data_IF_981463521120
#
_entry.id   IF_981463521120
#
_cell.length_a   1.000
_cell.length_b   1.000
_cell.length_c   1.000
_cell.angle_alpha   90.00
_cell.angle_beta   90.00
_cell.angle_gamma   90.00
#
_symmetry.space_group_name_H-M   'P 1'
#
loop_
_entity.id
_entity.type
_entity.pdbx_description
1 polymer ?
#
# COMPACT_ATOMS: atom_id res chain seq x y z
N UNK A 1 32.45 -26.82 16.35
CA UNK A 1 30.82 -27.78 16.33
C UNK A 1 30.05 -26.69 15.82
N UNK A 2 29.52 -26.66 14.71
CA UNK A 2 28.47 -25.69 13.88
C UNK A 2 27.30 -26.29 14.02
N UNK A 3 26.77 -25.46 14.68
CA UNK A 3 25.13 -25.41 14.63
C UNK A 3 24.66 -25.91 13.40
N UNK A 4 23.71 -26.57 13.01
CA UNK A 4 22.99 -26.81 11.52
C UNK A 4 21.72 -25.67 11.73
N UNK A 5 21.52 -25.72 10.42
CA UNK A 5 20.90 -24.77 10.06
C UNK A 5 19.46 -24.96 10.69
N UNK A 6 18.35 -24.26 11.30
CA UNK A 6 17.26 -24.44 12.18
C UNK A 6 16.01 -24.42 10.19
N UNK A 7 15.68 -25.81 9.97
CA UNK A 7 14.57 -25.63 8.91
C UNK A 7 13.53 -24.73 9.64
N UNK A 8 13.23 -24.00 8.95
CA UNK A 8 12.07 -22.73 9.13
C UNK A 8 10.79 -23.47 8.27
N UNK A 9 10.51 -24.77 9.04
CA UNK A 9 9.57 -25.26 8.33
C UNK A 9 7.94 -25.08 8.97
N UNK A 10 8.00 -23.23 8.90
CA UNK A 10 7.14 -22.86 9.69
C UNK A 10 5.90 -22.36 8.56
N UNK A 11 4.76 -23.30 8.74
CA UNK A 11 3.62 -22.38 7.56
C UNK A 11 2.98 -20.82 7.81
N UNK A 12 3.99 -19.88 8.81
CA UNK A 12 3.51 -18.72 8.73
C UNK A 12 4.63 -17.86 7.79
N UNK A 13 4.00 -16.78 6.79
CA UNK A 13 4.75 -16.18 5.78
C UNK A 13 5.79 -15.26 6.58
N UNK A 14 7.26 -14.63 6.06
CA UNK A 14 8.14 -14.09 6.89
C UNK A 14 7.46 -12.62 6.67
N UNK A 15 5.90 -12.13 6.30
CA UNK A 15 5.79 -10.82 6.30
C UNK A 15 5.35 -10.12 8.02
N UNK A 16 6.02 -9.05 7.81
CA UNK A 16 5.75 -8.46 8.99
C UNK A 16 6.74 -7.37 9.18
N UNK A 17 7.33 -6.93 8.60
CA UNK A 17 8.52 -5.71 8.73
C UNK A 17 7.91 -4.23 7.70
N UNK A 18 7.22 -3.96 8.42
CA UNK A 18 6.20 -2.70 7.63
C UNK A 18 7.57 -1.80 7.48
N UNK A 19 8.61 -1.77 8.37
CA UNK A 19 9.28 -0.77 7.96
C UNK A 19 10.25 -0.90 6.75
N UNK A 20 10.05 -1.98 5.85
CA UNK A 20 11.15 -2.04 4.73
C UNK A 20 9.55 -1.90 3.55
N UNK A 21 8.60 -1.90 4.09
CA UNK A 21 7.67 -1.19 2.76
C UNK A 21 7.24 -0.47 2.17
N UNK A 22 8.29 -0.27 1.14
CA UNK A 22 7.95 1.47 0.23
C UNK A 22 6.68 2.29 0.37
N UNK A 23 5.31 1.24 0.33
CA UNK A 23 4.20 1.94 0.70
C UNK A 23 4.06 2.20 1.49
N UNK A 24 4.60 1.69 3.33
CA UNK A 24 4.63 2.63 4.27
C UNK A 24 5.72 3.67 4.28
N UNK A 25 6.91 3.52 3.98
CA UNK A 25 7.47 5.03 3.69
C UNK A 25 7.42 6.03 3.05
N UNK A 26 6.87 5.82 1.93
CA UNK A 26 6.04 7.34 1.37
C UNK A 26 4.69 7.15 1.92
N UNK A 27 4.14 6.57 2.59
CA UNK A 27 2.85 6.86 3.34
C UNK A 27 3.70 7.95 4.69
N UNK A 28 4.75 7.62 5.12
CA UNK A 28 5.12 8.48 6.76
C UNK A 28 5.78 9.88 5.79
N UNK A 29 6.32 9.84 4.89
CA UNK A 29 6.69 10.94 3.98
C UNK A 29 5.35 11.86 3.63
N UNK A 30 4.36 11.18 3.02
CA UNK A 30 3.10 12.03 2.91
C UNK A 30 2.49 12.49 4.45
N UNK A 31 2.65 11.70 5.50
CA UNK A 31 1.73 12.00 6.41
C UNK A 31 2.96 13.32 6.63
N UNK A 32 4.22 13.58 7.06
CA UNK A 32 5.21 14.48 7.35
C UNK A 32 4.56 15.95 6.96
N UNK A 33 4.74 15.41 5.38
CA UNK A 33 4.52 16.69 4.49
C UNK A 33 3.07 17.29 4.82
N UNK A 34 2.09 16.56 4.85
CA UNK A 34 0.33 16.86 5.02
C UNK A 34 0.74 17.95 5.88
N UNK A 35 1.07 17.32 7.53
CA UNK A 35 1.17 17.54 8.91
C UNK A 35 1.54 19.14 8.79
N UNK A 36 2.44 19.46 8.21
CA UNK A 36 3.56 21.17 8.06
C UNK A 36 2.96 21.61 7.15
N UNK A 37 2.09 21.15 5.62
CA UNK A 37 1.11 22.21 4.95
C UNK A 37 -0.17 22.22 5.64
N UNK A 38 -0.70 21.26 6.31
CA UNK A 38 -2.27 22.03 6.42
C UNK A 38 -1.82 22.66 7.90
N UNK A 39 -0.43 22.52 8.40
CA UNK A 39 0.04 23.60 9.86
C UNK A 39 0.37 25.23 9.35
N UNK A 40 1.08 25.20 8.36
CA UNK A 40 1.54 26.57 7.48
C UNK A 40 1.12 27.12 6.56
N UNK A 41 -0.12 26.44 5.65
CA UNK A 41 -0.34 27.14 4.47
C UNK A 41 -2.24 27.02 4.61
N UNK A 42 -2.63 26.15 5.91
CA UNK A 42 -4.57 26.43 5.99
C UNK A 42 -4.48 27.58 7.37
N UNK A 43 -5.67 28.02 7.40
CA UNK A 43 -5.90 28.87 8.51
C UNK A 43 -6.58 28.32 9.50
N UNK A 44 -5.91 28.86 10.90
CA UNK A 44 -6.52 28.36 12.26
C UNK A 44 -8.02 27.89 12.22
N UNK A 45 -8.56 26.52 12.63
CA UNK A 45 -9.74 26.21 12.83
C UNK A 45 -10.67 26.16 11.38
N UNK A 46 -10.12 25.80 10.19
CA UNK A 46 -10.36 25.26 9.18
C UNK A 46 -10.49 23.67 8.98
N UNK A 47 -12.03 23.15 9.05
CA UNK A 47 -12.08 21.94 9.58
C UNK A 47 -11.08 21.02 8.73
N UNK A 48 -10.80 21.81 6.81
CA UNK A 48 -9.78 21.03 5.95
C UNK A 48 -8.52 20.30 6.80
N UNK A 49 -7.90 21.41 7.57
CA UNK A 49 -6.97 20.59 8.41
C UNK A 49 -6.88 19.55 9.49
N UNK A 50 -8.07 19.62 9.99
CA UNK A 50 -7.99 18.00 10.96
C UNK A 50 -8.67 17.41 10.02
N UNK A 51 -9.03 16.86 8.62
CA UNK A 51 -9.41 16.14 7.97
C UNK A 51 -8.46 15.68 6.94
N UNK A 52 -7.67 16.39 6.21
CA UNK A 52 -5.78 16.24 5.90
C UNK A 52 -5.29 15.71 6.15
N UNK A 53 -4.92 15.87 7.65
CA UNK A 53 -4.22 15.28 8.94
C UNK A 53 -4.50 13.89 9.04
N UNK A 54 -5.89 13.56 9.31
CA UNK A 54 -6.43 12.64 9.53
C UNK A 54 -6.55 11.49 8.38
N UNK A 55 -6.98 11.80 6.90
CA UNK A 55 -6.56 11.61 5.92
C UNK A 55 -5.27 10.51 5.71
N UNK A 56 -4.49 11.16 5.85
CA UNK A 56 -2.70 11.14 5.95
C UNK A 56 -2.57 9.95 7.09
N UNK A 57 -2.63 10.12 8.38
CA UNK A 57 -2.82 9.48 9.51
C UNK A 57 -3.54 7.64 9.40
N UNK A 58 -4.82 8.16 8.88
CA UNK A 58 -5.13 6.57 8.56
C UNK A 58 -4.98 6.14 7.78
N UNK A 59 -3.89 6.63 6.28
CA UNK A 59 -3.55 6.06 5.20
C UNK A 59 -1.96 4.94 5.51
N UNK A 60 -1.29 5.83 6.32
CA UNK A 60 -0.24 4.79 7.00
C UNK A 60 -0.36 4.35 8.19
N UNK A 61 -1.15 4.61 9.15
CA UNK A 61 -1.74 3.43 10.26
C UNK A 61 -2.48 2.13 9.58
N UNK A 62 -2.91 2.24 8.81
CA UNK A 62 -4.09 1.15 8.05
C UNK A 62 -2.78 -0.12 7.32
N UNK A 63 -1.49 0.90 6.70
CA UNK A 63 -0.64 -0.25 6.05
C UNK A 63 0.50 -0.96 7.22
N UNK A 64 0.58 -0.10 8.56
CA UNK A 64 1.41 -0.64 9.21
C UNK A 64 0.61 -1.77 10.01
N UNK A 65 -0.85 -1.62 10.32
CA UNK A 65 -2.12 -2.50 10.93
C UNK A 65 -2.03 -3.59 10.08
N UNK A 66 -2.16 -3.69 8.91
CA UNK A 66 -2.57 -4.71 7.73
C UNK A 66 -1.12 -5.17 7.48
N UNK A 67 0.24 -4.78 7.40
CA UNK A 67 1.45 -5.25 7.61
C UNK A 67 1.65 -6.19 9.09
N UNK A 68 0.85 -5.99 10.38
CA UNK A 68 1.26 -6.60 11.24
C UNK A 68 -0.16 -7.69 11.39
N UNK A 69 -0.98 -7.37 10.47
CA UNK A 69 -1.99 -8.51 10.53
C UNK A 69 -1.72 -9.62 9.86
N UNK A 70 -0.94 -9.20 8.79
CA UNK A 70 -0.47 -10.39 7.74
C UNK A 70 -0.13 -11.56 8.39
N UNK A 71 0.54 -12.00 9.70
CA UNK A 71 0.98 -12.82 10.00
C UNK A 71 -0.39 -14.17 10.36
N UNK A 72 -1.42 -13.01 10.90
CA UNK A 72 -2.43 -14.00 11.31
C UNK A 72 -4.31 -13.95 10.60
N UNK A 73 -4.13 -12.50 9.80
CA UNK A 73 -5.27 -12.93 8.37
C UNK A 73 -5.01 -12.17 7.74
N UNK A 74 -5.10 -13.17 6.43
CA UNK A 74 -5.23 -12.36 5.14
C UNK A 74 -6.07 -11.30 4.54
N UNK A 75 -7.17 -11.77 5.49
CA UNK A 75 -8.44 -11.10 4.89
C UNK A 75 -8.44 -9.61 6.01
N UNK A 76 -7.77 -9.69 6.76
CA UNK A 76 -7.42 -8.39 7.89
C UNK A 76 -6.42 -7.19 6.79
N UNK A 77 -5.39 -7.99 6.50
CA UNK A 77 -4.42 -7.47 5.95
C UNK A 77 -4.74 -6.53 4.68
N UNK A 78 -5.40 -7.85 3.69
CA UNK A 78 -6.15 -6.73 2.32
C UNK A 78 -7.35 -5.50 2.85
N UNK A 79 -8.09 -5.95 4.32
CA UNK A 79 -9.22 -4.76 4.29
C UNK A 79 -8.32 -3.82 4.62
N UNK A 80 -7.22 -4.23 5.51
CA UNK A 80 -6.93 -2.67 6.15
C UNK A 80 -5.92 -2.38 4.92
N UNK A 81 -5.55 -2.83 3.88
CA UNK A 81 -4.73 -2.03 3.16
C UNK A 81 -5.47 -1.25 2.36
N UNK A 82 -7.56 -1.73 1.86
CA UNK A 82 -8.02 -1.03 1.10
C UNK A 82 -8.05 0.21 1.99
N UNK A 83 -8.35 -0.21 3.16
CA UNK A 83 -8.77 1.28 3.77
C UNK A 83 -7.75 2.39 3.98
N UNK A 84 -6.69 2.34 3.96
CA UNK A 84 -5.47 2.86 3.66
C UNK A 84 -5.55 3.25 1.77
N UNK A 85 -6.36 2.96 1.21
CA UNK A 85 -6.33 2.91 -0.11
C UNK A 85 -7.41 4.00 -0.46
N UNK A 86 -8.38 3.97 0.43
CA UNK A 86 -9.93 4.87 0.47
C UNK A 86 -9.39 6.34 0.84
N UNK A 87 -8.50 6.13 2.28
CA UNK A 87 -7.73 7.16 2.88
C UNK A 87 -6.93 8.52 2.31
N UNK A 88 -6.25 7.70 1.59
CA UNK A 88 -4.93 8.06 0.69
C UNK A 88 -5.72 8.87 -1.10
N UNK A 89 -6.78 8.70 -1.02
CA UNK A 89 -7.25 9.01 -2.39
C UNK A 89 -8.73 10.29 -1.92
N UNK A 90 -8.94 10.28 -0.19
CA UNK A 90 -9.17 11.16 0.03
C UNK A 90 -8.48 12.28 0.37
N UNK A 91 -7.18 12.21 0.76
CA UNK A 91 -6.21 13.00 0.96
C UNK A 91 -5.95 13.86 -0.52
N UNK A 92 -5.77 12.69 -1.27
CA UNK A 92 -5.85 13.36 -2.83
C UNK A 92 -6.33 14.46 -3.02
N UNK A 93 -7.90 14.07 -2.97
CA UNK A 93 -9.08 14.76 -3.34
C UNK A 93 -9.24 16.59 -2.68
N UNK A 94 -8.42 16.44 -1.15
CA UNK A 94 -7.82 17.71 -0.20
C UNK A 94 -7.22 18.50 -0.95
N UNK A 95 -6.04 17.92 -1.16
CA UNK A 95 -4.94 18.58 -2.16
C UNK A 95 -5.59 19.05 -3.48
N UNK A 96 -6.35 18.44 -4.48
CA UNK A 96 -6.91 19.25 -5.29
C UNK A 96 -7.56 20.03 -5.15
N UNK A 97 -8.62 20.23 -4.39
CA UNK A 97 -9.53 20.97 -4.04
C UNK A 97 -8.46 22.06 -3.70
N UNK A 98 -7.72 21.79 -2.56
CA UNK A 98 -7.02 23.26 -1.98
C UNK A 98 -6.12 23.98 -3.40
N UNK A 99 -5.57 23.34 -4.01
CA UNK A 99 -5.03 24.06 -5.83
C UNK A 99 -6.32 24.38 -6.54
N UNK A 100 -7.33 23.82 -6.86
CA UNK A 100 -8.54 24.02 -7.44
C UNK A 100 -9.69 25.58 -6.62
N UNK A 101 -9.37 25.96 -5.69
CA UNK A 101 -10.77 26.43 -4.85
C UNK A 101 -9.55 28.15 -4.60
N UNK A 102 -8.20 27.94 -5.01
CA UNK A 102 -7.53 29.23 -4.80
C UNK A 102 -6.94 29.45 -6.46
N UNK A 103 -7.43 28.84 -7.56
CA UNK A 103 -7.17 29.10 -8.94
C UNK A 103 -5.38 29.04 -9.28
N UNK A 104 -4.88 27.95 -8.34
CA UNK A 104 -3.82 27.32 -8.98
C UNK A 104 -3.78 25.92 -9.80
N UNK A 105 -2.44 26.08 -10.49
CA UNK A 105 -2.82 25.39 -11.63
C UNK A 105 -1.87 23.74 -10.94
N UNK A 106 -2.89 22.65 -11.34
CA UNK A 106 -2.40 20.84 -11.40
C UNK A 106 -1.32 20.81 -12.17
N UNK A 107 -0.24 20.35 -11.60
CA UNK A 107 0.80 19.61 -12.81
C UNK A 107 0.14 18.55 -13.57
N UNK A 108 0.46 18.48 -15.36
CA UNK A 108 0.22 17.52 -15.99
C UNK A 108 1.49 16.69 -15.54
N UNK A 109 0.61 15.59 -15.53
CA UNK A 109 1.44 14.25 -15.21
C UNK A 109 2.92 13.68 -16.00
N UNK A 110 3.26 14.60 -16.85
CA UNK A 110 4.26 14.35 -18.25
C UNK A 110 5.23 15.77 -17.64
N UNK A 111 4.70 16.57 -17.18
CA UNK A 111 5.35 17.93 -16.94
C UNK A 111 6.51 17.68 -16.34
N UNK A 112 8.10 19.05 -16.54
CA UNK A 112 9.35 18.27 -15.73
C UNK A 112 9.09 18.40 -14.25
N UNK A 113 8.83 18.94 -13.55
CA UNK A 113 8.06 18.96 -12.63
C UNK A 113 7.73 17.58 -11.71
N UNK A 114 6.64 17.41 -12.44
CA UNK A 114 5.97 16.23 -11.57
C UNK A 114 6.89 14.79 -11.85
N UNK A 115 7.87 14.88 -13.16
CA UNK A 115 8.63 13.84 -13.65
C UNK A 115 10.07 14.01 -12.36
N UNK A 116 10.37 15.01 -12.31
CA UNK A 116 11.34 15.26 -11.08
C UNK A 116 11.22 15.08 -10.07
N UNK A 117 9.82 15.12 -9.44
CA UNK A 117 9.29 14.28 -7.86
C UNK A 117 8.85 13.22 -8.54
N UNK A 118 8.64 12.04 -9.35
CA UNK A 118 8.29 10.83 -9.34
C UNK A 118 9.43 10.25 -9.33
N UNK A 119 10.81 10.69 -9.96
CA UNK A 119 12.03 10.14 -10.07
C UNK A 119 12.84 10.51 -8.65
N UNK A 120 12.55 11.26 -8.05
CA UNK A 120 13.08 11.70 -6.55
C UNK A 120 12.29 10.49 -6.02
N UNK A 121 11.37 10.22 -5.77
CA UNK A 121 10.37 9.39 -5.45
C UNK A 121 10.56 8.12 -5.59
N UNK A 122 11.54 7.34 -6.67
CA UNK A 122 12.24 6.55 -7.23
C UNK A 122 13.03 6.00 -5.45
N UNK A 123 14.15 6.53 -5.18
CA UNK A 123 15.19 6.95 -4.30
C UNK A 123 14.63 5.92 -3.35
N UNK A 124 15.72 5.58 -2.22
CA UNK A 124 15.82 4.70 -0.98
C UNK A 124 16.85 4.54 0.33
N UNK A 125 16.01 5.06 1.33
CA UNK A 125 14.72 4.83 1.66
C UNK A 125 14.18 6.39 2.05
N UNK A 126 13.07 6.16 1.60
CA UNK A 126 12.51 7.19 1.09
C UNK A 126 11.47 8.18 2.85
N UNK A 127 12.55 9.42 3.00
CA UNK A 127 12.45 10.35 4.26
C UNK A 127 12.21 11.35 3.85
N UNK A 128 11.16 12.20 5.09
CA UNK A 128 11.05 13.89 4.16
C UNK A 128 12.07 14.43 4.48
N UNK A 129 13.23 14.32 4.95
CA UNK A 129 14.81 14.78 4.63
C UNK A 129 14.90 14.99 3.07
N UNK A 130 14.14 14.56 1.73
CA UNK A 130 14.21 14.37 0.61
C UNK A 130 13.74 15.85 0.04
N UNK A 131 12.41 15.63 1.05
CA UNK A 131 11.02 17.13 0.52
C UNK A 131 11.29 18.26 0.93
N UNK A 132 12.30 18.10 2.43
CA UNK A 132 12.45 19.41 3.71
C UNK A 132 12.47 20.53 2.74
N UNK A 133 13.63 20.69 1.80
CA UNK A 133 14.03 22.10 1.41
C UNK A 133 13.02 22.61 0.27
N UNK A 134 12.14 21.57 -0.40
CA UNK A 134 10.92 21.93 -1.38
C UNK A 134 9.83 22.42 -0.59
N UNK A 135 9.62 21.83 0.98
CA UNK A 135 8.76 22.49 1.41
C UNK A 135 8.98 23.90 2.51
N UNK A 136 10.22 24.07 2.90
CA UNK A 136 10.83 25.47 3.12
C UNK A 136 11.02 26.49 2.34
N UNK A 137 11.35 26.15 1.17
CA UNK A 137 12.15 27.26 -0.17
C UNK A 137 10.42 27.28 -1.13
N UNK A 138 9.73 26.80 -1.16
CA UNK A 138 9.01 26.73 -2.18
C UNK A 138 7.32 27.12 -1.79
N UNK A 139 6.77 28.11 -3.09
CA UNK A 139 5.18 28.22 -2.29
C UNK A 139 4.22 26.69 -2.31
N UNK A 140 2.92 26.91 -1.52
CA UNK A 140 2.63 26.19 -1.38
C UNK A 140 2.04 25.32 -2.38
N UNK A 141 1.31 26.43 -3.32
CA UNK A 141 1.37 25.43 -5.41
C UNK A 141 2.29 24.56 -5.36
N UNK A 142 3.77 24.69 -5.17
CA UNK A 142 4.70 23.51 -5.34
C UNK A 142 4.55 22.72 -4.74
N UNK A 143 4.48 22.92 -3.18
CA UNK A 143 4.19 21.91 -2.14
C UNK A 143 3.22 20.85 -2.75
N UNK A 144 2.02 21.58 -2.62
CA UNK A 144 0.64 20.52 -2.93
C UNK A 144 0.66 19.56 -3.97
N UNK A 145 1.55 20.22 -4.98
CA UNK A 145 1.50 19.23 -6.71
C UNK A 145 3.02 18.66 -6.49
N UNK A 146 3.79 18.68 -5.52
CA UNK A 146 4.50 17.45 -4.45
C UNK A 146 4.05 16.57 -4.05
N UNK A 147 2.88 16.88 -3.39
CA UNK A 147 2.19 15.90 -2.50
C UNK A 147 1.38 14.97 -3.16
N UNK A 148 0.37 15.74 -4.03
CA UNK A 148 -0.35 14.69 -5.21
C UNK A 148 0.65 14.04 -5.78
N UNK A 149 1.96 14.39 -6.57
CA UNK A 149 2.66 13.19 -7.44
C UNK A 149 2.99 11.93 -5.80
N UNK A 150 3.18 12.58 -4.53
CA UNK A 150 3.75 11.57 -4.06
C UNK A 150 2.44 10.76 -3.62
N UNK A 151 1.39 11.17 -3.17
CA UNK A 151 0.22 10.16 -2.97
C UNK A 151 0.07 9.47 -4.26
N UNK A 152 0.29 10.11 -5.64
CA UNK A 152 -0.39 9.13 -6.93
C UNK A 152 0.75 8.06 -6.36
N UNK A 153 1.80 7.87 -6.36
CA UNK A 153 3.04 7.03 -6.45
C UNK A 153 2.95 6.11 -4.72
N UNK A 154 2.57 6.50 -3.83
CA UNK A 154 1.90 5.81 -2.57
C UNK A 154 0.56 4.79 -3.38
N UNK A 155 -0.20 5.31 -3.66
CA UNK A 155 -1.79 4.87 -4.15
C UNK A 155 -0.89 3.66 -5.03
N UNK A 156 -0.14 3.64 -5.85
CA UNK A 156 0.25 2.58 -6.86
C UNK A 156 0.54 1.46 -6.08
N UNK A 157 1.71 1.77 -4.98
CA UNK A 157 2.16 0.97 -4.36
C UNK A 157 1.19 -0.20 -3.25
N UNK A 158 0.20 0.40 -3.04
CA UNK A 158 -0.78 0.07 -2.29
C UNK A 158 -1.75 -0.87 -2.82
N UNK A 159 -2.07 -0.38 -4.69
CA UNK A 159 -3.01 -1.05 -5.52
C UNK A 159 -1.91 -1.73 -5.91
N UNK A 160 -0.63 -2.18 -6.16
CA UNK A 160 0.16 -3.44 -6.25
C UNK A 160 0.22 -4.52 -5.03
N UNK A 161 -0.19 -3.90 -3.57
CA UNK A 161 0.36 -4.70 -2.68
C UNK A 161 -1.22 -5.75 -2.51
N UNK A 162 -2.26 -4.77 -2.63
CA UNK A 162 -3.69 -5.38 -3.21
C UNK A 162 -4.32 -6.30 -3.73
N UNK A 163 -3.53 -5.97 -5.31
CA UNK A 163 -3.57 -6.82 -6.12
C UNK A 163 -2.90 -8.46 -5.62
N UNK A 164 -1.55 -8.54 -5.51
CA UNK A 164 -0.62 -9.50 -4.57
C UNK A 164 -1.64 -10.13 -3.38
N UNK A 165 -2.50 -9.59 -3.38
CA UNK A 165 -2.88 -10.30 -2.00
C UNK A 165 -3.90 -10.79 -2.10
N UNK A 166 -4.84 -10.44 -3.49
CA UNK A 166 -6.35 -11.13 -3.73
C UNK A 166 -5.81 -12.38 -4.52
N UNK A 167 -4.94 -12.16 -4.99
CA UNK A 167 -3.97 -13.62 -5.93
C UNK A 167 -3.58 -14.42 -4.60
N UNK A 168 -2.98 -14.03 -3.73
CA UNK A 168 -2.45 -14.84 -2.76
C UNK A 168 -3.50 -15.50 -2.28
N UNK A 169 -5.00 -15.01 -1.59
CA UNK A 169 -5.78 -15.37 -1.45
C UNK A 169 -6.98 -16.16 -1.80
N UNK A 170 -6.90 -15.92 -3.57
CA UNK A 170 -7.72 -16.69 -4.20
C UNK A 170 -6.74 -18.08 -4.72
N UNK A 171 -5.34 -17.90 -4.20
CA UNK A 171 -4.09 -19.20 -4.71
C UNK A 171 -4.33 -20.26 -3.53
N UNK A 172 -4.36 -19.84 -2.49
CA UNK A 172 -4.03 -20.25 -1.12
C UNK A 172 -5.06 -20.06 0.05
N UNK A 173 -6.10 -19.33 -0.09
CA UNK A 173 -6.77 -19.11 0.73
C UNK A 173 -6.58 -18.44 1.79
N UNK A 174 -7.23 -18.75 3.31
CA UNK A 174 -6.94 -17.74 4.28
C UNK A 174 -5.97 -18.36 5.10
N UNK A 175 -5.55 -18.34 6.33
CA UNK A 175 -4.50 -18.80 7.20
C UNK A 175 -5.18 -20.02 7.56
N UNK A 176 -6.59 -20.34 7.85
CA UNK A 176 -7.22 -21.45 8.40
C UNK A 176 -6.95 -22.50 7.56
N UNK A 177 -7.08 -22.46 6.08
CA UNK A 177 -6.89 -23.27 5.15
C UNK A 177 -5.67 -23.60 5.25
N UNK A 178 -5.03 -22.60 4.89
CA UNK A 178 -3.45 -22.92 4.86
C UNK A 178 -2.90 -24.17 6.22
N UNK A 179 -3.30 -23.83 7.15
CA UNK A 179 -3.24 -24.52 8.61
C UNK A 179 -3.92 -25.77 8.15
N UNK A 180 -5.31 -25.78 8.18
CA UNK A 180 -5.45 -27.30 7.41
C UNK A 180 -5.24 -28.33 6.50
N UNK A 181 -4.27 -27.04 5.67
CA UNK A 181 -3.52 -27.87 4.39
C UNK A 181 -2.48 -28.88 4.79
N UNK A 182 -1.92 -27.56 5.71
CA UNK A 182 -0.14 -28.13 6.35
C UNK A 182 -0.60 -28.92 7.42
N UNK A 183 -1.57 -29.81 8.30
CA UNK A 183 -1.69 -30.43 8.86
C UNK A 183 -2.25 -31.41 7.90
N UNK A 184 -2.76 -31.95 6.93
CA UNK A 184 -2.98 -32.95 5.97
C UNK A 184 -2.26 -33.73 5.97
N UNK A 185 -1.24 -32.25 5.25
CA UNK A 185 0.33 -32.97 4.77
C UNK A 185 1.10 -33.50 5.52
N UNK A 186 1.62 -33.05 7.04
CA UNK A 186 2.13 -33.48 7.82
C UNK A 186 1.61 -34.87 8.24
N UNK A 187 0.29 -35.19 7.95
CA UNK A 187 -0.06 -36.26 8.57
C UNK A 187 0.02 -37.68 7.16
N UNK A 188 -0.44 -36.96 6.31
CA UNK A 188 0.11 -37.74 4.91
C UNK A 188 1.56 -38.52 5.11
N UNK A 189 2.43 -37.59 4.95
CA UNK A 189 4.05 -37.72 5.66
C UNK A 189 4.36 -38.88 6.89
N UNK A 190 3.52 -39.01 7.73
CA UNK A 190 3.59 -39.45 8.77
C UNK A 190 2.77 -41.33 8.19
N UNK A 191 1.92 -40.71 7.56
CA UNK A 191 1.28 -42.69 6.96
C UNK A 191 1.98 -43.03 5.68
N UNK A 192 2.88 -42.55 4.83
CA UNK A 192 3.69 -42.92 3.84
C UNK A 192 2.35 -42.65 2.79
N UNK A 193 1.88 -41.91 2.23
CA UNK A 193 0.92 -41.57 1.56
C UNK A 193 1.42 -40.15 0.82
N UNK A 194 1.25 -40.29 -0.43
CA UNK A 194 0.95 -39.26 -1.23
C UNK A 194 -0.03 -37.89 -1.11
N UNK A 195 0.69 -36.44 -0.80
CA UNK A 195 0.10 -35.38 -0.45
C UNK A 195 -1.17 -35.33 -1.15
N UNK A 196 -1.91 -34.52 -0.51
CA UNK A 196 -3.52 -34.19 -1.22
C UNK A 196 -3.22 -32.79 -2.36
N UNK A 197 -3.41 -33.15 -3.43
CA UNK A 197 -3.79 -32.21 -4.48
C UNK A 197 -4.52 -30.76 -4.05
N UNK A 198 -3.70 -29.62 -4.63
CA UNK A 198 -4.34 -28.42 -4.15
C UNK A 198 -5.75 -27.71 -4.95
N UNK A 199 -6.26 -27.17 -4.19
CA UNK A 199 -7.29 -26.66 -5.39
C UNK A 199 -7.30 -26.14 -6.37
N UNK A 200 -8.11 -26.96 -7.53
CA UNK A 200 -7.55 -25.86 -8.71
C UNK A 200 -8.99 -24.74 -8.68
N UNK A 201 -8.34 -23.73 -9.40
CA UNK A 201 -9.14 -22.13 -9.94
C UNK A 201 -10.55 -22.49 -10.57
N UNK A 202 -10.96 -22.08 -10.19
CA UNK A 202 -12.65 -21.56 -11.04
C UNK A 202 -12.21 -21.95 -12.63
N UNK A 203 -12.48 -23.10 -13.06
CA UNK A 203 -12.54 -23.02 -14.67
C UNK A 203 -13.02 -21.99 -15.79
N UNK A 204 -12.27 -21.36 -16.29
CA UNK A 204 -12.95 -20.34 -17.29
C UNK A 204 -13.78 -20.89 -17.91
N UNK A 205 -15.40 -20.83 -17.62
CA UNK A 205 -16.37 -20.97 -18.98
C UNK A 205 -15.93 -20.98 -20.22
N UNK A 206 -15.88 -21.40 -20.91
CA UNK A 206 -15.79 -21.75 -22.05
C UNK A 206 -16.52 -20.58 -23.25
N UNK A 207 -15.90 -19.95 -24.18
CA UNK A 207 -16.82 -18.80 -24.58
C UNK A 207 -17.36 -19.54 -25.64
N UNK A 208 -18.23 -19.26 -25.99
CA UNK A 208 -19.37 -19.80 -26.83
C UNK A 208 -18.86 -19.27 -28.35
N UNK A 209 -18.62 -20.55 -29.24
CA UNK A 209 -18.06 -20.17 -30.82
C UNK A 209 -19.19 -19.31 -31.48
N UNK A 210 -18.22 -18.77 -32.10
CA UNK A 210 -18.73 -17.37 -32.77
C UNK A 210 -18.98 -18.11 -34.13
N UNK A 211 -20.44 -18.95 -34.81
CA UNK A 211 -20.53 -19.84 -35.91
C UNK A 211 -20.10 -18.96 -36.95
N UNK A 212 -19.41 -19.53 -37.50
CA UNK A 212 -19.18 -18.72 -39.29
C UNK A 212 -20.49 -20.12 -39.78
N UNK A 213 -21.40 -18.65 -40.62
CA UNK A 213 -21.91 -19.16 -42.20
C UNK A 213 -22.66 -17.51 -42.23
#
# INVERSE_FOLDING_TARGET
>A
MSTPPEDNDGFLPDYGNYEDLLSFQKAEVVYDLTFRFAHKYLSKGDRTIDQMIQSARSGKKNILEGSKASKTSSEMELKLTNVARASLEELLDDYRDYLRARDLPIWDKDSKEAQYVRRLGRQTPQTYELYREFFETRPPEIVANIALCLIHQTNYLVDQQIKRLEKDFLKNGGLRERMTRARLEARARQQGRPPPKPPQPPGKSPRPEEGRS
#
